data_IF_533283451396
#
_entry.id   IF_533283451396
#
_cell.length_a   1.000
_cell.length_b   1.000
_cell.length_c   1.000
_cell.angle_alpha   90.00
_cell.angle_beta   90.00
_cell.angle_gamma   90.00
#
_symmetry.space_group_name_H-M   'P 1'
#
loop_
_entity.id
_entity.type
_entity.pdbx_description
1 polymer ?
#
# COMPACT_ATOMS: atom_id res chain seq x y z
N UNK A 1 4.04 -5.65 -9.29
CA UNK A 1 4.78 -4.68 -8.39
C UNK A 1 5.72 -4.90 -8.11
N UNK A 2 6.49 -4.22 -7.34
CA UNK A 2 8.13 -4.49 -6.59
C UNK A 2 7.61 -4.59 -5.35
N UNK A 3 8.80 -5.50 -4.18
CA UNK A 3 8.75 -4.99 -2.94
C UNK A 3 10.75 -5.13 -2.67
N UNK A 4 10.88 -4.20 -2.35
CA UNK A 4 12.73 -3.46 -1.91
C UNK A 4 12.65 -3.27 -0.76
N UNK A 5 13.87 -4.34 -0.28
CA UNK A 5 14.23 -4.50 1.52
C UNK A 5 15.62 -4.02 1.89
N UNK A 6 16.11 -3.37 2.85
CA UNK A 6 17.38 -3.62 3.57
C UNK A 6 17.10 -4.31 4.08
N UNK A 7 18.82 -5.40 3.58
CA UNK A 7 19.35 -6.31 4.07
C UNK A 7 19.54 -7.05 5.27
N UNK A 8 18.95 -5.66 6.46
CA UNK A 8 18.87 -6.10 7.99
C UNK A 8 17.29 -6.43 7.98
N UNK A 9 16.31 -6.67 7.11
CA UNK A 9 15.07 -6.86 7.00
C UNK A 9 15.11 -8.63 7.07
N UNK A 10 14.94 -9.52 7.80
CA UNK A 10 14.44 -10.76 7.29
C UNK A 10 13.03 -10.59 6.95
N UNK A 11 12.66 -10.84 5.73
CA UNK A 11 11.80 -10.92 5.31
C UNK A 11 11.43 -12.94 4.71
N UNK A 12 9.97 -13.25 4.61
CA UNK A 12 9.87 -14.81 4.11
C UNK A 12 8.45 -13.84 3.07
N UNK A 13 8.79 -14.28 1.75
CA UNK A 13 7.45 -14.09 0.66
C UNK A 13 6.68 -14.96 0.56
N UNK A 14 5.56 -15.25 1.13
CA UNK A 14 4.91 -16.32 1.62
C UNK A 14 3.42 -16.26 -0.20
N UNK A 15 2.98 -15.02 -0.78
CA UNK A 15 2.18 -15.15 -1.94
C UNK A 15 2.61 -14.40 -3.03
N UNK A 16 2.35 -14.29 -4.29
CA UNK A 16 2.53 -13.15 -4.93
C UNK A 16 1.78 -13.18 -6.02
N UNK A 17 1.27 -12.21 -6.81
CA UNK A 17 0.61 -12.25 -8.19
C UNK A 17 0.75 -11.17 -8.89
N UNK A 18 0.30 -10.33 -9.74
CA UNK A 18 0.07 -9.37 -10.28
C UNK A 18 -0.16 -8.15 -9.67
N UNK A 19 -1.01 -8.78 -8.65
CA UNK A 19 -2.18 -7.78 -7.56
C UNK A 19 -1.67 -7.81 -6.45
N UNK A 20 -1.08 -8.63 -5.89
CA UNK A 20 -0.36 -8.34 -4.62
C UNK A 20 0.74 -8.97 -4.09
N UNK A 21 1.90 -8.56 -3.27
CA UNK A 21 2.67 -9.43 -2.44
C UNK A 21 2.49 -9.64 -1.26
N UNK A 22 2.41 -10.82 -1.15
CA UNK A 22 2.15 -10.72 0.48
C UNK A 22 3.37 -11.70 1.31
N UNK A 23 4.02 -10.78 2.26
CA UNK A 23 4.96 -11.25 2.90
C UNK A 23 4.87 -11.60 4.50
N UNK A 24 5.98 -12.23 5.36
CA UNK A 24 6.17 -12.18 6.63
C UNK A 24 7.34 -11.57 6.67
N UNK A 25 7.20 -10.46 8.07
CA UNK A 25 8.36 -9.37 8.46
C UNK A 25 9.10 -9.99 9.87
N UNK A 26 9.75 -10.81 9.60
CA UNK A 26 10.20 -10.99 11.20
C UNK A 26 11.45 -9.95 11.87
N UNK A 27 11.12 -9.08 12.85
CA UNK A 27 12.25 -8.25 13.33
C UNK A 27 12.36 -8.46 15.37
N UNK A 28 13.19 -8.37 15.41
CA UNK A 28 13.82 -8.50 17.10
C UNK A 28 12.63 -9.49 17.68
N UNK A 29 12.63 -10.53 17.02
CA UNK A 29 11.74 -11.96 17.38
C UNK A 29 9.85 -11.26 17.41
N UNK A 30 9.53 -10.46 17.21
CA UNK A 30 8.22 -10.14 16.48
C UNK A 30 7.85 -10.33 14.67
N UNK A 31 7.21 -11.21 14.26
CA UNK A 31 6.65 -11.31 13.22
C UNK A 31 5.15 -10.34 13.02
N UNK A 32 4.84 -10.28 11.98
CA UNK A 32 3.37 -9.25 11.52
C UNK A 32 3.67 -9.79 9.86
N UNK A 33 2.31 -9.87 9.30
CA UNK A 33 2.15 -9.93 8.28
C UNK A 33 1.87 -8.44 7.14
N UNK A 34 3.33 -8.70 5.84
CA UNK A 34 2.40 -7.11 5.26
C UNK A 34 2.19 -7.78 3.87
N UNK A 35 0.84 -7.50 3.37
CA UNK A 35 0.44 -7.32 1.83
C UNK A 35 0.48 -5.81 1.31
N UNK A 36 1.10 -6.15 0.56
CA UNK A 36 1.35 -5.31 -0.94
C UNK A 36 0.48 -5.01 -1.96
N UNK A 37 -0.71 -4.25 -2.08
CA UNK A 37 -2.09 -4.64 -2.66
C UNK A 37 -2.09 -3.41 -3.99
N UNK A 38 -2.75 -4.37 -5.12
CA UNK A 38 -3.31 -3.34 -6.20
C UNK A 38 -4.62 -4.34 -6.89
N UNK A 39 -5.27 -2.99 -6.23
CA UNK A 39 -6.71 -3.37 -6.90
C UNK A 39 -6.78 -3.15 -8.30
N UNK A 40 -8.06 -3.83 -8.75
CA UNK A 40 -8.19 -3.75 -10.39
C UNK A 40 -8.78 -2.07 -10.77
N UNK A 41 -8.27 -1.57 -11.70
CA UNK A 41 -8.34 -0.30 -12.32
C UNK A 41 -10.19 -0.44 -12.88
N UNK A 42 -10.37 -1.15 -13.74
CA UNK A 42 -11.89 -1.89 -13.45
C UNK A 42 -12.76 -2.40 -12.74
N UNK A 43 -13.63 -1.43 -12.59
CA UNK A 43 -14.69 -1.32 -11.59
C UNK A 43 -15.47 -2.99 -11.53
N UNK A 44 -16.01 -3.60 -12.45
CA UNK A 44 -16.27 -5.03 -12.65
C UNK A 44 -15.25 -6.20 -12.24
N UNK A 45 -13.96 -5.91 -12.21
CA UNK A 45 -13.21 -6.83 -11.91
C UNK A 45 -12.44 -6.22 -10.57
N UNK A 46 -13.21 -5.56 -9.64
CA UNK A 46 -12.41 -4.96 -8.34
C UNK A 46 -12.69 -6.33 -7.03
N UNK A 47 -13.82 -6.96 -6.90
CA UNK A 47 -14.29 -7.81 -6.54
C UNK A 47 -13.38 -9.10 -6.57
N UNK A 48 -12.78 -9.51 -7.49
CA UNK A 48 -12.12 -10.28 -7.71
C UNK A 48 -10.25 -10.09 -7.00
N UNK A 49 -9.91 -8.80 -6.86
CA UNK A 49 -8.93 -8.02 -6.37
C UNK A 49 -9.52 -8.43 -4.62
N UNK A 50 -10.60 -7.84 -4.36
CA UNK A 50 -10.81 -7.89 -2.94
C UNK A 50 -10.67 -9.66 -2.17
N UNK A 51 -11.17 -10.34 -3.43
CA UNK A 51 -11.31 -11.67 -3.06
C UNK A 51 -9.84 -12.15 -2.26
N UNK A 52 -8.94 -11.54 -2.78
CA UNK A 52 -7.42 -11.81 -2.53
C UNK A 52 -7.77 -11.44 -0.58
N UNK A 53 -7.77 -9.75 -0.49
CA UNK A 53 -7.99 -9.68 1.19
C UNK A 53 -8.90 -11.25 1.95
N UNK A 54 -10.09 -11.25 1.36
CA UNK A 54 -10.80 -12.77 1.79
C UNK A 54 -9.91 -13.55 1.96
N UNK A 55 -9.24 -14.42 0.99
CA UNK A 55 -8.35 -15.27 0.58
C UNK A 55 -7.27 -15.12 1.81
N UNK A 56 -6.67 -13.82 2.49
CA UNK A 56 -5.46 -13.66 2.80
C UNK A 56 -6.22 -13.85 4.57
N UNK A 57 -7.50 -13.38 4.85
CA UNK A 57 -8.43 -13.25 6.04
C UNK A 57 -8.25 -14.86 6.67
N UNK A 58 -8.19 -15.73 5.70
CA UNK A 58 -8.24 -17.38 6.23
C UNK A 58 -7.40 -17.65 6.93
N UNK A 59 -6.32 -17.47 6.69
CA UNK A 59 -4.84 -17.78 7.30
C UNK A 59 -4.62 -16.65 8.64
N UNK A 60 -5.79 -16.11 9.25
CA UNK A 60 -6.03 -15.54 9.96
C UNK A 60 -4.39 -15.52 10.32
N UNK A 61 -4.23 -13.88 9.96
CA UNK A 61 -3.06 -13.46 10.13
C UNK A 61 -2.35 -12.48 11.92
N UNK A 62 -2.06 -12.54 12.82
CA UNK A 62 -2.00 -12.26 13.83
C UNK A 62 -1.34 -10.98 13.98
N UNK A 63 -0.98 -10.53 13.36
CA UNK A 63 -0.77 -9.16 12.66
C UNK A 63 -0.59 -8.30 11.60
N UNK A 64 -1.41 -8.23 10.46
CA UNK A 64 -1.89 -7.81 9.64
C UNK A 64 -1.90 -6.25 8.94
N UNK A 65 -0.98 -5.79 8.54
CA UNK A 65 -0.98 -4.74 7.30
C UNK A 65 -0.93 -5.32 6.22
N UNK A 66 -2.00 -4.26 5.20
CA UNK A 66 -2.23 -3.75 3.88
C UNK A 66 -2.39 -2.17 3.26
N UNK A 67 -1.14 -2.44 2.35
CA UNK A 67 -0.98 -1.17 1.97
C UNK A 67 -0.89 -0.93 0.77
N UNK A 68 -1.36 -0.29 -0.15
CA UNK A 68 -1.25 -0.07 -1.90
C UNK A 68 -2.58 0.94 -2.07
N UNK A 69 -3.03 0.59 -3.58
CA UNK A 69 -3.53 1.10 -4.05
C UNK A 69 -4.96 0.11 -4.05
N UNK A 70 -6.01 0.74 -3.79
CA UNK A 70 -6.91 0.00 -4.02
C UNK A 70 -8.31 0.31 -4.71
N UNK A 71 -7.62 1.53 -5.57
CA UNK A 71 -8.29 1.59 -7.10
C UNK A 71 -10.02 2.31 -6.34
N UNK A 72 -10.53 2.39 -5.21
CA UNK A 72 -11.92 2.37 -4.48
C UNK A 72 -11.75 3.36 -3.38
N UNK A 73 -12.99 4.38 -3.13
CA UNK A 73 -13.04 5.49 -1.98
C UNK A 73 -13.81 4.77 -0.65
N UNK A 74 -13.74 5.00 0.18
CA UNK A 74 -14.24 4.68 1.43
C UNK A 74 -15.58 5.62 1.55
N UNK A 75 -15.69 6.62 1.16
CA UNK A 75 -16.55 7.53 1.45
C UNK A 75 -16.83 8.87 -0.16
N UNK A 76 -18.07 9.24 0.00
CA UNK A 76 -18.00 10.23 -0.94
C UNK A 76 -17.03 11.61 -1.06
N UNK A 77 -16.72 11.69 0.00
CA UNK A 77 -15.74 12.71 0.93
C UNK A 77 -14.37 12.78 -0.06
N UNK A 78 -13.89 11.16 -0.18
CA UNK A 78 -12.52 11.18 -0.41
C UNK A 78 -12.51 10.87 -2.30
N UNK A 79 -13.83 11.52 -3.02
CA UNK A 79 -13.87 11.93 -4.15
C UNK A 79 -14.40 13.66 -4.45
N UNK A 80 -13.45 14.31 -5.34
CA UNK A 80 -13.82 15.63 -5.69
C UNK A 80 -13.79 16.01 -7.48
N UNK A 81 -15.06 16.44 -7.76
CA UNK A 81 -15.02 16.26 -9.55
C UNK A 81 -15.22 14.62 -9.69
N UNK A 82 -15.87 15.23 -11.17
CA UNK A 82 -16.27 13.86 -12.31
C UNK A 82 -17.37 13.03 -11.77
N UNK A 83 -18.20 12.00 -11.90
CA UNK A 83 -19.26 11.20 -11.66
C UNK A 83 -19.13 10.89 -10.36
N UNK A 84 -20.25 10.90 -9.17
CA UNK A 84 -20.09 10.64 -7.97
C UNK A 84 -20.25 9.25 -8.01
N UNK A 85 -19.28 8.37 -7.22
CA UNK A 85 -19.41 6.84 -7.19
C UNK A 85 -20.72 5.92 -6.32
N UNK A 86 -20.45 5.34 -6.99
CA UNK A 86 -22.18 4.44 -6.66
C UNK A 86 -22.11 3.66 -5.23
N UNK A 87 -23.08 4.05 -4.52
CA UNK A 87 -23.35 3.51 -3.38
C UNK A 87 -22.76 2.01 -2.78
N UNK A 88 -23.39 1.33 -3.58
CA UNK A 88 -23.10 -0.07 -4.05
C UNK A 88 -21.79 -0.23 -4.12
N UNK A 89 -20.41 0.28 -4.47
CA UNK A 89 -19.21 -0.03 -4.71
C UNK A 89 -18.41 0.39 -3.47
N UNK A 90 -19.17 1.65 -2.62
CA UNK A 90 -18.49 2.24 -1.53
C UNK A 90 -18.78 0.77 -0.36
N UNK A 91 -19.69 0.57 -0.47
CA UNK A 91 -20.36 -0.56 0.25
C UNK A 91 -19.63 -1.83 0.51
N UNK A 92 -19.74 -2.32 -0.73
CA UNK A 92 -18.92 -3.41 -1.59
C UNK A 92 -17.30 -3.46 -0.49
N UNK A 93 -16.57 -2.27 -0.40
CA UNK A 93 -15.38 -2.03 -0.19
C UNK A 93 -15.55 -2.14 1.58
N UNK A 94 -16.31 -1.67 1.89
CA UNK A 94 -16.25 -1.07 3.34
C UNK A 94 -16.73 -2.88 3.68
N UNK A 95 -17.44 -3.59 3.28
CA UNK A 95 -18.00 -4.78 3.56
C UNK A 95 -16.67 -6.22 3.74
N UNK A 96 -16.05 -5.35 2.23
CA UNK A 96 -14.81 -6.49 2.39
C UNK A 96 -14.10 -6.21 3.87
N UNK A 97 -13.57 -4.33 4.10
CA UNK A 97 -12.76 -4.44 4.95
C UNK A 97 -13.58 -4.83 6.39
N UNK A 98 -14.30 -4.89 6.94
CA UNK A 98 -15.35 -5.27 7.76
C UNK A 98 -14.99 -6.63 8.25
N UNK A 99 -15.61 -7.95 7.30
CA UNK A 99 -14.97 -8.63 7.09
C UNK A 99 -13.68 -9.43 7.30
N UNK A 100 -12.68 -8.59 6.84
CA UNK A 100 -11.38 -9.08 7.01
C UNK A 100 -11.14 -7.61 8.64
N UNK A 101 -12.07 -7.48 9.39
CA UNK A 101 -11.58 -6.83 10.04
C UNK A 101 -10.29 -5.91 10.17
N UNK A 102 -10.02 -5.07 8.86
CA UNK A 102 -9.16 -4.42 8.52
C UNK A 102 -9.46 -3.31 8.63
N UNK A 103 -8.84 -1.75 9.14
CA UNK A 103 -9.65 -0.43 9.43
C UNK A 103 -8.55 0.28 8.74
N UNK A 104 -9.17 1.33 8.13
CA UNK A 104 -8.61 2.17 7.73
C UNK A 104 -7.27 3.35 8.79
N UNK A 105 -6.17 3.22 8.55
CA UNK A 105 -5.13 4.10 9.38
C UNK A 105 -5.37 5.71 9.13
N UNK A 106 -5.83 5.72 8.17
CA UNK A 106 -5.79 7.24 8.05
C UNK A 106 -4.93 7.80 7.18
N UNK A 107 -4.39 9.11 7.06
CA UNK A 107 -3.50 9.94 6.85
C UNK A 107 -3.11 11.06 7.45
N UNK A 108 -2.42 11.74 7.49
CA UNK A 108 -1.85 13.20 8.44
C UNK A 108 -1.65 14.62 7.22
N UNK A 109 -1.08 14.22 6.11
CA UNK A 109 -1.16 14.95 4.91
C UNK A 109 -1.65 14.84 3.80
N UNK A 110 -2.06 15.92 2.85
CA UNK A 110 -3.18 15.47 1.33
C UNK A 110 -4.22 14.44 1.42
N UNK A 111 -4.80 14.80 1.43
CA UNK A 111 -6.29 14.02 1.15
C UNK A 111 -6.45 12.75 -0.22
N UNK A 112 -5.93 13.56 -1.25
CA UNK A 112 -6.47 12.65 -2.89
C UNK A 112 -5.02 11.99 -2.53
N UNK A 113 -4.74 10.91 -3.16
CA UNK A 113 -3.84 10.23 -3.87
C UNK A 113 -3.80 10.26 -5.25
N UNK A 114 -4.90 10.28 -6.00
CA UNK A 114 -4.41 10.10 -7.29
C UNK A 114 -5.65 11.84 -7.76
N UNK A 115 -4.66 11.61 -9.20
CA UNK A 115 -5.82 12.98 -10.06
C UNK A 115 -5.73 12.31 -11.18
N UNK A 116 -6.54 13.14 -12.28
CA UNK A 116 -6.08 12.81 -13.62
C UNK A 116 -5.93 13.35 -14.31
N UNK A 117 -5.42 14.70 -13.45
CA UNK A 117 -4.71 16.12 -14.35
C UNK A 117 -5.06 17.13 -15.76
N UNK A 118 -6.52 16.41 -15.47
CA UNK A 118 -7.83 17.12 -16.41
C UNK A 118 -7.46 18.83 -16.71
N UNK A 119 -8.01 19.47 -16.86
CA UNK A 119 -8.28 21.06 -16.73
C UNK A 119 -10.02 21.29 -16.58
N UNK A 120 -10.45 22.03 -16.01
CA UNK A 120 -11.66 22.90 -15.78
C UNK A 120 -12.56 21.69 -15.72
N UNK A 121 -14.01 21.47 -15.82
CA UNK A 121 -15.29 20.89 -15.02
C UNK A 121 -14.79 19.27 -15.10
N UNK A 122 -13.59 18.67 -16.31
CA UNK A 122 -13.55 17.11 -16.12
C UNK A 122 -12.36 16.63 -15.07
N UNK A 123 -11.87 17.76 -14.19
CA UNK A 123 -10.84 17.88 -13.38
C UNK A 123 -11.53 16.75 -12.16
N UNK A 124 -10.68 15.59 -11.79
CA UNK A 124 -11.11 14.53 -10.43
C UNK A 124 -9.75 13.99 -10.03
N UNK A 125 -10.10 14.13 -8.29
CA UNK A 125 -9.28 14.06 -7.76
C UNK A 125 -9.55 12.88 -6.47
N UNK A 126 -9.06 11.69 -6.41
CA UNK A 126 -9.46 10.74 -5.79
C UNK A 126 -8.44 10.16 -4.30
N UNK A 127 -8.62 9.47 -3.50
CA UNK A 127 -7.82 9.13 -2.18
C UNK A 127 -8.68 7.27 -2.24
N UNK A 128 -7.42 6.87 -3.43
CA UNK A 128 -7.52 5.38 -4.17
C UNK A 128 -5.97 4.78 -3.08
N UNK A 129 -5.05 4.76 -2.41
CA UNK A 129 -3.79 4.48 -2.33
C UNK A 129 -3.85 4.60 -0.29
N UNK A 130 -4.07 3.42 0.08
CA UNK A 130 -4.13 3.30 1.43
C UNK A 130 -3.50 2.60 2.58
N UNK A 131 -3.53 2.70 3.46
CA UNK A 131 -2.87 1.81 4.59
C UNK A 131 -3.77 1.13 5.68
N UNK A 132 -4.90 -0.25 5.87
CA UNK A 132 -5.64 -0.57 6.41
C UNK A 132 -4.63 -2.00 7.41
N UNK A 133 -5.07 -1.87 8.48
CA UNK A 133 -4.33 -2.93 9.64
C UNK A 133 -5.64 -3.41 10.72
N UNK A 134 -5.63 -4.63 11.18
CA UNK A 134 -6.12 -5.06 11.94
C UNK A 134 -5.51 -4.50 13.35
N UNK A 135 -6.67 -4.92 14.11
CA UNK A 135 -6.35 -4.16 15.58
C UNK A 135 -5.13 -4.24 16.60
N UNK A 136 -5.19 -6.04 16.44
CA UNK A 136 -3.32 -6.34 16.66
C UNK A 136 -2.04 -5.91 15.99
N UNK A 137 -2.41 -5.38 14.60
CA UNK A 137 -1.27 -4.94 14.00
C UNK A 137 -1.19 -3.27 15.26
N UNK A 138 -2.19 -2.83 14.97
CA UNK A 138 -2.38 -1.31 15.73
C UNK A 138 -2.26 -1.06 17.01
N UNK A 139 -2.13 -2.45 17.68
CA UNK A 139 -1.90 -2.62 19.19
C UNK A 139 -0.56 -2.79 19.51
N UNK A 140 0.28 -3.50 18.87
CA UNK A 140 1.76 -3.44 18.35
C UNK A 140 2.17 -2.36 18.30
N UNK A 141 2.10 -1.83 16.87
CA UNK A 141 2.34 -0.40 16.49
C UNK A 141 2.32 1.26 16.91
N UNK A 142 1.15 1.01 17.56
CA UNK A 142 0.24 2.13 17.81
C UNK A 142 -0.49 2.67 17.02
N UNK A 143 -0.95 1.84 15.29
CA UNK A 143 -1.47 2.38 14.51
C UNK A 143 -0.59 2.99 13.51
N UNK A 144 0.84 3.53 13.77
CA UNK A 144 1.48 4.30 12.25
C UNK A 144 1.23 5.49 12.23
N UNK A 145 1.97 5.85 11.46
CA UNK A 145 1.26 7.44 10.64
C UNK A 145 1.99 6.89 9.17
N UNK A 146 0.36 7.72 8.30
CA UNK A 146 0.44 7.55 6.95
C UNK A 146 0.60 9.38 6.06
N UNK A 147 1.72 9.20 5.86
CA UNK A 147 1.54 10.47 4.35
C UNK A 147 1.51 10.17 3.53
N UNK A 148 0.77 11.13 2.97
CA UNK A 148 0.54 10.99 1.35
C UNK A 148 1.86 12.40 0.95
N UNK A 149 3.07 11.82 -0.09
CA UNK A 149 3.96 11.94 -0.38
C UNK A 149 3.72 12.86 -1.97
N UNK A 150 3.90 14.45 -1.58
CA UNK A 150 3.61 14.89 -3.04
C UNK A 150 4.55 14.54 -4.85
N UNK A 151 4.36 14.41 -5.59
CA UNK A 151 4.23 13.27 -6.58
C UNK A 151 3.98 14.70 -7.91
N UNK A 152 5.03 15.33 -8.72
CA UNK A 152 5.15 15.31 -10.37
C UNK A 152 4.80 15.01 -11.07
N UNK A 153 5.31 13.47 -11.11
CA UNK A 153 5.61 12.67 -12.05
C UNK A 153 4.88 11.12 -12.53
N UNK A 154 4.05 11.46 -11.64
CA UNK A 154 2.86 10.33 -11.27
C UNK A 154 1.25 10.69 -11.10
N UNK A 155 0.48 10.49 -11.63
CA UNK A 155 -1.34 10.50 -11.06
C UNK A 155 -1.28 9.94 -9.79
N UNK A 156 -0.75 9.16 -9.63
CA UNK A 156 -0.93 9.06 -7.76
C UNK A 156 0.68 9.26 -7.45
N UNK A 157 -0.32 10.09 -5.71
CA UNK A 157 1.11 10.12 -5.07
C UNK A 157 1.39 9.35 -4.04
N UNK A 158 2.66 9.03 -3.67
CA UNK A 158 3.14 8.04 -2.92
C UNK A 158 2.65 8.06 -1.51
N UNK A 159 2.61 6.88 -1.14
CA UNK A 159 2.20 6.64 0.66
C UNK A 159 3.24 6.74 1.53
N UNK A 160 3.67 7.06 2.66
CA UNK A 160 4.87 6.58 3.65
C UNK A 160 4.22 6.36 4.61
N UNK A 161 4.13 5.29 5.23
CA UNK A 161 3.55 4.73 6.11
C UNK A 161 5.16 4.55 7.63
N UNK A 162 5.24 5.47 8.65
CA UNK A 162 5.98 5.43 9.70
C UNK A 162 5.56 4.44 10.86
N UNK A 163 5.79 3.09 10.79
CA UNK A 163 5.86 2.15 11.89
C UNK A 163 6.75 2.10 12.93
N UNK A 164 6.02 2.71 13.97
CA UNK A 164 7.16 3.04 15.37
C UNK A 164 6.66 2.07 16.82
N UNK A 165 7.72 0.91 16.49
CA UNK A 165 7.45 0.51 17.27
C UNK A 165 7.52 0.57 18.64
N UNK A 166 7.10 0.93 19.29
CA UNK A 166 6.45 1.42 21.07
C UNK A 166 7.35 0.54 21.92
N UNK A 167 8.05 -0.45 21.86
CA UNK A 167 8.74 -1.71 22.76
C UNK A 167 10.45 -0.74 22.01
N UNK A 168 10.46 -0.61 20.90
CA UNK A 168 12.22 -0.70 20.98
C UNK A 168 12.56 0.86 20.32
N UNK A 169 12.08 1.78 20.33
CA UNK A 169 12.32 3.33 20.19
C UNK A 169 13.23 2.82 18.57
N UNK A 170 13.24 2.31 17.96
CA UNK A 170 13.59 2.49 16.32
C UNK A 170 12.59 2.10 15.29
N UNK A 171 12.30 3.36 14.26
CA UNK A 171 11.22 3.42 13.29
C UNK A 171 11.63 2.32 12.34
N UNK A 172 10.53 1.89 11.92
CA UNK A 172 10.21 1.05 10.81
C UNK A 172 9.94 1.46 9.26
N UNK A 173 10.19 2.07 8.40
CA UNK A 173 9.62 3.21 7.24
C UNK A 173 9.18 1.97 6.21
N UNK A 174 7.93 1.91 5.72
CA UNK A 174 7.72 1.24 4.81
C UNK A 174 6.70 2.47 3.00
N UNK A 175 7.29 1.98 2.87
CA UNK A 175 7.11 3.44 1.50
C UNK A 175 6.14 3.00 0.15
N UNK A 176 5.09 3.21 -0.17
CA UNK A 176 4.53 2.30 -1.01
C UNK A 176 3.98 3.73 -1.88
N UNK A 177 4.32 3.38 -3.74
CA UNK A 177 4.81 4.30 -4.36
C UNK A 177 4.43 3.80 -6.06
N UNK A 178 3.99 4.58 -7.00
CA UNK A 178 4.01 4.01 -8.38
C UNK A 178 5.29 4.25 -8.62
N UNK A 179 5.27 3.41 -9.66
CA UNK A 179 6.87 3.63 -11.04
C UNK A 179 6.93 4.40 -11.86
N UNK A 180 5.98 5.22 -11.76
CA UNK A 180 5.97 6.36 -12.48
C UNK A 180 6.39 7.55 -11.52
N UNK A 181 6.47 7.48 -10.04
CA UNK A 181 7.17 8.27 -8.91
C UNK A 181 8.44 7.83 -8.87
N UNK A 182 9.13 6.69 -9.35
CA UNK A 182 10.00 6.06 -8.97
C UNK A 182 11.06 7.21 -9.30
N UNK A 183 11.23 8.33 -9.41
CA UNK A 183 12.96 9.49 -9.08
C UNK A 183 13.49 9.33 -7.92
N UNK A 184 12.93 8.48 -6.85
CA UNK A 184 13.51 8.07 -5.62
C UNK A 184 13.64 6.65 -5.76
N UNK A 185 14.06 5.73 -6.51
CA UNK A 185 14.76 4.24 -7.00
C UNK A 185 15.97 4.34 -8.07
N UNK A 186 16.70 3.51 -7.73
CA UNK A 186 18.01 3.18 -8.35
C UNK A 186 17.52 2.64 -9.74
N UNK A 187 18.61 3.72 -10.87
CA UNK A 187 18.70 3.32 -12.33
C UNK A 187 18.82 1.88 -12.65
N UNK A 188 19.17 0.73 -11.66
CA UNK A 188 18.85 -0.95 -11.66
C UNK A 188 17.71 -1.65 -11.48
N UNK A 189 17.10 -0.98 -10.68
CA UNK A 189 15.28 -1.25 -10.25
C UNK A 189 14.86 -1.22 -11.33
N UNK A 190 14.96 0.27 -12.40
CA UNK A 190 13.99 0.39 -12.79
C UNK A 190 14.46 -0.32 -14.69
N UNK A 191 15.69 -0.39 -14.48
CA UNK A 191 16.47 -1.65 -15.70
C UNK A 191 15.88 -2.93 -15.71
N UNK A 192 15.54 -3.51 -14.44
CA UNK A 192 14.92 -4.87 -14.02
C UNK A 192 13.79 -5.19 -14.44
N UNK A 193 12.80 -4.09 -13.88
CA UNK A 193 11.61 -3.99 -14.36
C UNK A 193 10.95 -3.91 -15.99
N UNK A 194 12.22 -3.47 -16.66
CA UNK A 194 11.60 -3.13 -18.34
C UNK A 194 12.22 -4.68 -18.90
N UNK A 195 12.89 -4.94 -18.01
CA UNK A 195 13.32 -6.61 -18.81
C UNK A 195 12.01 -7.82 -18.12
N UNK A 196 12.06 -7.43 -17.14
CA UNK A 196 11.43 -8.80 -16.66
C UNK A 196 9.64 -8.32 -16.75
N UNK A 197 8.95 -7.58 -17.24
CA UNK A 197 7.35 -7.17 -17.31
C UNK A 197 6.65 -7.84 -16.14
N UNK A 198 7.00 -8.52 -14.85
CA UNK A 198 6.42 -9.31 -13.52
C UNK A 198 6.86 -8.69 -12.28
N UNK A 199 5.79 -9.07 -11.57
CA UNK A 199 6.12 -9.29 -9.98
C UNK A 199 7.50 -9.30 -9.50
N UNK A 200 8.16 -8.23 -8.83
CA UNK A 200 9.56 -8.64 -8.14
C UNK A 200 10.01 -8.28 -7.03
N UNK A 201 10.69 -9.05 -6.36
CA UNK A 201 11.37 -8.62 -4.98
C UNK A 201 12.59 -8.95 -5.12
N UNK A 202 13.19 -7.87 -4.65
CA UNK A 202 14.61 -7.51 -4.57
C UNK A 202 15.42 -6.85 -3.29
N UNK A 203 16.28 -7.25 -2.82
CA UNK A 203 17.19 -6.52 -1.60
C UNK A 203 18.23 -5.80 -1.82
N UNK A 204 18.04 -4.95 -1.42
CA UNK A 204 18.88 -3.42 -1.42
C UNK A 204 19.94 -3.17 0.03
N UNK A 205 21.28 -3.10 -0.67
CA UNK A 205 22.40 -2.94 0.03
C UNK A 205 22.06 -1.82 1.37
N UNK A 206 22.27 -1.75 2.75
CA UNK A 206 21.49 -0.96 3.61
C UNK A 206 22.04 0.44 3.77
N UNK A 207 20.83 1.08 3.68
CA UNK A 207 21.41 2.50 4.08
C UNK A 207 22.45 3.06 5.64
N UNK A 208 23.06 3.41 5.55
CA UNK A 208 23.49 3.50 6.99
C UNK A 208 22.98 4.69 8.44
N UNK A 209 21.63 4.52 8.38
CA UNK A 209 20.68 5.07 8.97
C UNK A 209 19.59 3.73 9.61
N UNK A 210 19.81 3.77 10.82
CA UNK A 210 18.57 2.84 11.98
C UNK A 210 17.43 2.68 11.31
N UNK A 211 17.10 2.92 10.16
CA UNK A 211 15.49 3.41 9.44
C UNK A 211 15.95 1.78 8.60
N UNK A 212 15.15 0.95 9.10
CA UNK A 212 14.54 -0.07 7.93
C UNK A 212 13.26 0.42 7.12
N UNK A 213 14.05 0.52 5.84
CA UNK A 213 12.74 0.91 4.53
C UNK A 213 12.58 -0.90 3.45
N UNK A 214 10.97 -0.69 3.21
CA UNK A 214 10.39 -1.69 3.03
C UNK A 214 10.07 -0.41 1.34
N UNK A 215 9.73 -0.96 0.35
CA UNK A 215 9.61 -0.20 -0.35
C UNK A 215 8.66 -1.18 -1.38
N UNK A 216 7.50 -0.18 -1.77
CA UNK A 216 6.32 -1.25 -3.02
C UNK A 216 6.41 -0.16 -4.25
N UNK A 217 6.20 -0.95 -5.10
CA UNK A 217 6.45 -0.08 -6.50
C UNK A 217 5.01 -0.60 -7.28
N UNK A 218 4.84 -0.39 -7.99
CA UNK A 218 3.02 -0.67 -8.82
C UNK A 218 3.03 -0.27 -10.19
N UNK A 219 2.76 -0.75 -11.13
CA UNK A 219 2.56 -0.57 -12.35
C UNK A 219 1.32 -0.15 -12.62
N UNK A 220 1.16 1.37 -12.61
CA UNK A 220 -0.14 1.63 -13.17
C UNK A 220 0.02 1.98 -14.91
#
# INVERSE_FOLDING_TARGET
MALLWDEEVHINISTYSQRHINIWVTRTEIEWMLTCFYGNPETDKRQEGWGILSHMNLIKPKRWLCIGDFNEVLHHSEKYGGTRRADKQIDDFRNVLQDCQLWDLGFTQGKYTWSNFRQDHNFTKERLDRAIANSEWCAMFGGGEVQVLASSTSDHCPILMNVGNRMIGIPDQITFADMKTAGLFSQSVRRLFRMLGTCMAETKKASPRSIINLRVVCRC
#
